data_IF_550455676921
#
_entry.id   IF_550455676921
#
_cell.length_a   1.000
_cell.length_b   1.000
_cell.length_c   1.000
_cell.angle_alpha   90.00
_cell.angle_beta   90.00
_cell.angle_gamma   90.00
#
_symmetry.space_group_name_H-M   'P 1'
#
loop_
_entity.id
_entity.type
_entity.pdbx_description
1 polymer ?
#
# COMPACT_ATOMS: atom_id res chain seq x y z
N UNK A 1 16.96 32.10 4.99
CA UNK A 1 15.07 31.74 4.61
C UNK A 1 15.30 30.13 4.58
N UNK A 2 16.41 29.57 4.15
CA UNK A 2 16.55 28.39 4.01
C UNK A 2 16.50 27.07 5.13
N UNK A 3 16.85 27.30 5.88
CA UNK A 3 17.37 26.48 7.14
C UNK A 3 15.62 26.39 7.71
N UNK A 4 14.70 26.38 7.53
CA UNK A 4 13.14 26.09 8.11
C UNK A 4 12.74 25.35 7.45
N UNK A 5 12.89 25.11 6.33
CA UNK A 5 11.82 24.02 5.37
C UNK A 5 12.56 22.45 4.82
N UNK A 6 14.01 22.09 5.84
CA UNK A 6 14.84 21.21 5.86
C UNK A 6 14.80 20.48 6.96
N UNK A 7 14.02 21.01 7.85
CA UNK A 7 13.85 20.48 9.41
C UNK A 7 12.44 19.84 9.06
N UNK A 8 11.43 20.56 8.12
CA UNK A 8 10.42 20.07 8.66
C UNK A 8 10.01 19.08 8.55
N UNK A 9 10.62 17.33 8.01
CA UNK A 9 10.24 16.44 8.42
C UNK A 9 10.44 15.92 9.86
N UNK A 10 11.86 16.22 9.95
CA UNK A 10 11.86 15.72 11.35
C UNK A 10 12.17 16.56 12.31
N UNK A 11 11.76 18.06 12.19
CA UNK A 11 11.12 18.93 13.19
C UNK A 11 9.07 18.67 13.61
N UNK A 12 8.81 18.17 12.61
CA UNK A 12 7.39 18.28 12.41
C UNK A 12 7.18 16.92 13.53
N UNK A 13 8.30 15.82 13.56
CA UNK A 13 8.10 14.62 15.15
C UNK A 13 8.91 15.22 15.88
N UNK A 14 9.81 16.35 16.20
CA UNK A 14 10.68 16.27 17.25
C UNK A 14 9.84 17.62 17.89
N UNK A 15 8.97 18.45 17.79
CA UNK A 15 8.62 19.24 19.00
C UNK A 15 6.64 18.59 19.60
N UNK A 16 7.08 17.77 20.41
CA UNK A 16 5.62 17.07 21.24
C UNK A 16 4.71 17.66 20.90
N UNK A 17 4.49 18.79 20.75
CA UNK A 17 2.78 19.37 20.82
C UNK A 17 1.81 19.16 19.90
N UNK A 18 0.72 18.28 20.41
CA UNK A 18 -0.63 17.55 19.77
C UNK A 18 -1.39 18.90 19.04
N UNK A 19 -1.25 20.05 19.07
CA UNK A 19 -2.02 21.21 18.31
C UNK A 19 -1.04 21.08 16.73
N UNK A 20 -0.01 20.41 16.39
CA UNK A 20 0.89 20.03 15.10
C UNK A 20 0.32 19.18 14.19
N UNK A 21 -0.79 18.09 14.80
CA UNK A 21 -0.94 16.94 14.38
C UNK A 21 -3.16 17.06 14.03
N UNK A 22 -2.97 16.04 13.17
CA UNK A 22 -4.08 16.06 12.53
C UNK A 22 -5.14 15.23 13.53
N UNK A 23 -6.33 16.48 12.96
CA UNK A 23 -7.94 15.71 13.72
C UNK A 23 -8.50 14.79 13.73
N UNK A 24 -8.97 14.17 14.32
CA UNK A 24 -9.90 12.60 14.05
C UNK A 24 -9.98 12.39 12.79
N UNK A 25 -11.42 13.55 12.65
CA UNK A 25 -12.26 13.24 11.18
C UNK A 25 -10.76 13.36 10.03
N UNK A 26 -9.87 14.67 10.22
CA UNK A 26 -8.86 15.03 8.75
C UNK A 26 -7.75 13.53 8.52
N UNK A 27 -7.65 13.13 9.78
CA UNK A 27 -7.23 11.80 9.61
C UNK A 27 -7.25 10.88 8.89
N UNK A 28 -8.93 10.66 9.73
CA UNK A 28 -9.73 9.54 8.58
C UNK A 28 -10.41 9.89 7.09
N UNK A 29 -9.97 10.71 7.17
CA UNK A 29 -10.69 11.08 5.71
C UNK A 29 -9.40 11.29 4.63
N UNK A 30 -8.18 12.03 4.83
CA UNK A 30 -7.19 11.74 4.47
C UNK A 30 -6.66 10.15 4.66
N UNK A 31 -6.82 9.37 5.10
CA UNK A 31 -6.46 8.00 4.93
C UNK A 31 -7.49 7.12 3.94
N UNK A 32 -8.72 7.15 4.44
CA UNK A 32 -9.91 6.87 3.57
C UNK A 32 -9.80 7.20 1.97
N UNK A 33 -8.69 8.19 1.40
CA UNK A 33 -8.11 8.44 0.22
C UNK A 33 -8.05 7.08 -0.24
N UNK A 34 -6.91 6.46 0.16
CA UNK A 34 -6.33 4.73 0.11
C UNK A 34 -7.85 4.14 -0.42
N UNK A 35 -8.84 3.81 0.42
CA UNK A 35 -9.42 3.32 0.06
C UNK A 35 -10.76 3.00 -1.68
N UNK A 36 -10.11 3.96 -1.76
CA UNK A 36 -11.04 4.19 -3.25
C UNK A 36 -10.32 3.61 -4.37
N UNK A 37 -8.73 2.83 -4.46
CA UNK A 37 -8.06 2.22 -5.59
C UNK A 37 -9.08 1.25 -6.49
N UNK A 38 -8.85 1.93 -7.51
CA UNK A 38 -9.76 0.79 -8.67
C UNK A 38 -8.82 -0.78 -8.72
N UNK A 39 -7.70 -0.88 -8.06
CA UNK A 39 -6.60 -1.94 -7.67
C UNK A 39 -7.99 -2.93 -6.98
N UNK A 40 -8.37 -2.00 -5.90
CA UNK A 40 -9.07 -2.95 -5.18
C UNK A 40 -9.90 -3.44 -5.58
N UNK A 41 -10.80 -3.18 -6.35
CA UNK A 41 -12.14 -3.73 -7.32
C UNK A 41 -11.52 -4.47 -8.47
N UNK A 42 -10.15 -4.34 -8.88
CA UNK A 42 -9.61 -5.63 -9.72
C UNK A 42 -9.04 -6.88 -9.35
N UNK A 43 -8.12 -6.16 -7.76
CA UNK A 43 -7.80 -7.66 -7.59
C UNK A 43 -8.78 -8.76 -7.29
N UNK A 44 -9.64 -8.60 -6.50
CA UNK A 44 -11.31 -9.29 -6.47
C UNK A 44 -11.64 -10.24 -7.09
N UNK A 45 -11.65 -9.83 -8.21
CA UNK A 45 -12.19 -10.24 -9.59
C UNK A 45 -10.75 -11.39 -10.46
N UNK A 46 -9.99 -10.85 -10.69
CA UNK A 46 -8.79 -11.45 -10.67
C UNK A 46 -8.25 -12.74 -9.77
N UNK A 47 -8.57 -12.86 -8.97
CA UNK A 47 -8.36 -13.31 -7.87
C UNK A 47 -9.98 -14.85 -7.49
N UNK A 48 -10.60 -14.10 -7.84
CA UNK A 48 -11.90 -14.92 -8.41
C UNK A 48 -11.80 -15.35 -9.62
N UNK A 49 -11.56 -14.96 -10.46
CA UNK A 49 -11.10 -15.24 -12.22
C UNK A 49 -9.81 -16.93 -12.00
N UNK A 50 -9.19 -16.62 -10.88
CA UNK A 50 -8.07 -17.49 -11.05
C UNK A 50 -8.08 -18.55 -9.92
N UNK A 51 -9.22 -18.64 -8.64
CA UNK A 51 -8.95 -19.23 -7.60
C UNK A 51 -10.60 -19.77 -7.34
N UNK A 52 -12.20 -19.70 -8.07
CA UNK A 52 -13.17 -19.70 -7.66
C UNK A 52 -13.20 -18.44 -6.76
N UNK A 53 -14.78 -17.87 -7.04
CA UNK A 53 -15.11 -17.35 -5.94
C UNK A 53 -15.12 -17.27 -4.24
N UNK A 54 -15.40 -18.53 -4.60
CA UNK A 54 -15.92 -18.89 -3.11
C UNK A 54 -14.45 -18.78 -2.13
N UNK A 55 -12.93 -19.15 -3.32
CA UNK A 55 -11.78 -19.43 -2.27
C UNK A 55 -11.18 -17.92 -2.43
N UNK A 56 -11.79 -17.19 -3.44
CA UNK A 56 -11.37 -15.52 -3.25
C UNK A 56 -11.80 -14.98 -1.98
N UNK A 57 -13.23 -15.26 -1.90
CA UNK A 57 -14.09 -14.66 -0.33
C UNK A 57 -13.29 -14.76 0.85
N UNK A 58 -13.02 -16.53 0.80
CA UNK A 58 -12.75 -17.06 2.48
C UNK A 58 -11.45 -15.99 2.56
N UNK A 59 -9.67 -16.20 1.22
CA UNK A 59 -9.65 -15.67 1.51
C UNK A 59 -9.01 -14.40 1.60
N UNK A 60 -9.77 -13.82 1.17
CA UNK A 60 -10.12 -12.36 1.10
C UNK A 60 -10.65 -11.77 2.92
N UNK A 61 -11.44 -12.72 3.62
CA UNK A 61 -12.02 -12.54 4.71
C UNK A 61 -10.98 -12.85 5.46
N UNK A 62 -9.92 -13.95 5.26
CA UNK A 62 -8.77 -14.11 6.32
C UNK A 62 -8.36 -12.29 6.31
N UNK A 63 -7.80 -11.99 4.89
CA UNK A 63 -6.91 -10.39 4.56
C UNK A 63 -7.31 -9.55 5.68
N UNK A 64 -8.86 -9.43 5.54
CA UNK A 64 -9.80 -8.36 5.98
C UNK A 64 -9.21 -8.77 7.78
N UNK A 65 -9.30 -10.20 8.60
CA UNK A 65 -8.37 -10.50 10.00
C UNK A 65 -7.41 -9.72 9.99
N UNK A 66 -6.34 -10.54 9.38
CA UNK A 66 -5.03 -10.31 9.24
C UNK A 66 -4.70 -9.10 9.31
N UNK A 67 -4.74 -8.08 8.31
CA UNK A 67 -4.35 -6.54 8.16
C UNK A 67 -5.12 -5.49 9.12
N UNK A 68 -6.31 -6.21 9.70
CA UNK A 68 -6.58 -5.71 10.61
C UNK A 68 -6.04 -5.39 11.82
N UNK A 69 -5.42 -6.62 12.08
CA UNK A 69 -4.95 -7.08 13.73
C UNK A 69 -3.55 -6.65 13.32
N UNK A 70 -2.45 -6.65 12.29
CA UNK A 70 -1.76 -5.91 12.33
C UNK A 70 -1.48 -4.31 11.87
N UNK A 71 -2.71 -3.86 11.66
CA UNK A 71 -2.33 -2.23 11.12
C UNK A 71 -2.74 -1.76 12.58
N UNK A 72 -3.79 -2.49 13.53
CA UNK A 72 -4.08 -1.80 14.74
C UNK A 72 -2.67 -1.65 15.56
N UNK A 73 -2.12 -2.96 15.63
CA UNK A 73 -0.70 -2.22 16.51
C UNK A 73 0.04 -1.88 15.68
N UNK A 74 0.67 -1.70 14.46
CA UNK A 74 1.16 -0.78 14.01
C UNK A 74 1.25 0.56 13.78
N UNK A 75 -0.48 1.21 13.65
CA UNK A 75 -1.00 2.52 13.85
C UNK A 75 -1.25 2.92 15.38
N UNK A 76 -1.51 2.16 16.34
CA UNK A 76 -1.16 2.44 17.87
C UNK A 76 -0.01 3.16 18.03
N UNK A 77 1.37 2.29 17.60
CA UNK A 77 2.57 2.12 17.75
C UNK A 77 3.17 3.37 17.48
N UNK A 78 2.76 3.83 15.83
CA UNK A 78 2.92 5.02 15.32
C UNK A 78 2.56 6.34 15.50
N UNK A 79 1.35 6.16 16.10
CA UNK A 79 0.81 7.74 16.62
C UNK A 79 0.95 7.77 18.38
N UNK A 80 1.61 7.09 19.35
CA UNK A 80 1.57 6.84 20.24
C UNK A 80 3.16 7.08 20.23
N UNK A 81 4.04 6.89 19.41
CA UNK A 81 5.75 7.21 19.38
C UNK A 81 5.73 8.61 18.15
N UNK A 82 4.89 8.75 17.23
CA UNK A 82 5.04 9.93 16.11
C UNK A 82 6.50 9.50 15.63
N UNK A 83 5.93 8.08 15.11
CA UNK A 83 7.21 7.56 14.14
C UNK A 83 6.82 6.82 12.48
N UNK A 84 7.56 7.93 11.41
CA UNK A 84 7.23 7.12 10.35
C UNK A 84 8.05 5.81 9.51
N UNK A 85 7.83 5.13 8.79
CA UNK A 85 8.57 4.09 8.89
C UNK A 85 9.90 4.30 8.65
N UNK A 86 10.62 5.42 8.25
CA UNK A 86 11.80 6.25 7.75
C UNK A 86 12.55 5.97 9.29
N UNK A 87 11.72 6.73 10.06
CA UNK A 87 12.20 6.39 11.56
C UNK A 87 12.39 5.72 12.77
N UNK A 88 11.31 4.42 12.80
CA UNK A 88 11.11 3.30 13.11
C UNK A 88 12.03 2.39 12.74
N UNK A 89 12.39 2.22 11.11
CA UNK A 89 13.33 1.66 10.72
C UNK A 89 14.54 1.51 10.81
N UNK A 90 15.39 2.73 11.72
CA UNK A 90 16.53 3.11 12.00
C UNK A 90 16.05 2.24 13.46
N UNK A 91 15.45 1.93 14.19
CA UNK A 91 15.53 0.96 15.46
C UNK A 91 16.23 -0.57 15.11
N UNK A 92 14.97 -0.81 14.22
CA UNK A 92 15.14 -2.00 13.51
C UNK A 92 16.41 -2.84 12.74
N UNK A 93 16.49 -1.45 11.77
CA UNK A 93 17.56 -1.57 10.63
C UNK A 93 18.72 -1.33 11.10
N UNK A 94 19.00 -0.11 12.35
CA UNK A 94 19.94 1.14 11.79
C UNK A 94 20.10 1.79 10.62
N UNK A 95 20.95 3.02 11.11
CA UNK A 95 20.53 3.81 10.09
C UNK A 95 20.72 3.94 8.71
N UNK A 96 21.50 2.98 8.64
CA UNK A 96 21.85 3.05 6.99
C UNK A 96 20.87 1.50 6.50
N UNK A 97 20.63 0.69 7.24
CA UNK A 97 19.56 0.01 6.73
C UNK A 97 18.23 0.26 6.38
N UNK A 98 17.74 1.51 7.74
CA UNK A 98 16.09 2.41 7.18
C UNK A 98 16.35 2.83 6.09
N UNK A 99 17.70 3.64 5.07
CA UNK A 99 17.87 4.57 4.18
C UNK A 99 17.42 3.15 3.05
N UNK A 100 17.34 1.75 3.08
CA UNK A 100 17.33 0.52 2.10
C UNK A 100 15.62 0.35 2.22
N UNK A 101 15.43 0.30 3.65
CA UNK A 101 13.76 0.61 3.45
C UNK A 101 12.58 1.55 3.06
N UNK A 102 13.47 2.66 3.00
CA UNK A 102 12.66 4.04 2.59
C UNK A 102 13.14 4.11 1.08
N UNK A 103 13.76 3.60 0.74
CA UNK A 103 13.73 3.46 -0.76
C UNK A 103 12.89 2.42 -1.44
N UNK A 104 13.11 1.50 -0.87
CA UNK A 104 12.06 0.75 -1.76
C UNK A 104 10.51 0.87 -1.40
N UNK A 105 10.33 1.70 -0.02
CA UNK A 105 8.62 2.13 0.40
C UNK A 105 8.86 3.44 -0.55
N UNK A 106 9.61 4.14 -1.39
CA UNK A 106 9.67 5.67 -2.25
C UNK A 106 9.58 4.67 -3.59
N UNK A 107 10.35 3.86 -4.41
CA UNK A 107 9.64 2.79 -5.03
C UNK A 107 8.35 2.18 -5.18
N UNK A 108 7.58 1.79 -4.45
CA UNK A 108 6.54 1.25 -4.69
C UNK A 108 5.71 2.11 -4.63
N UNK A 109 5.70 3.17 -3.63
CA UNK A 109 4.41 4.11 -3.73
C UNK A 109 4.86 5.05 -4.91
N UNK A 110 5.56 5.17 -5.93
CA UNK A 110 6.19 6.02 -7.64
C UNK A 110 5.46 4.70 -8.14
N UNK A 111 5.67 3.60 -8.17
CA UNK A 111 4.59 2.58 -8.98
C UNK A 111 3.28 2.46 -8.86
N UNK A 112 3.16 2.84 -7.34
CA UNK A 112 1.61 2.71 -7.80
C UNK A 112 0.65 3.88 -8.27
N UNK A 113 1.71 5.10 -8.39
CA UNK A 113 1.60 6.51 -8.41
C UNK A 113 1.27 6.20 -10.22
N UNK A 114 2.39 5.40 -10.62
CA UNK A 114 2.34 5.29 -12.32
C UNK A 114 0.81 4.68 -12.92
N UNK A 115 0.68 3.38 -11.76
CA UNK A 115 -0.20 2.39 -12.33
C UNK A 115 -1.93 2.71 -11.60
N UNK A 116 -2.19 3.83 -11.03
CA UNK A 116 -3.01 4.82 -10.74
C UNK A 116 -3.16 5.90 -11.65
N UNK A 117 -2.65 6.33 -11.90
CA UNK A 117 -2.14 7.33 -13.01
C UNK A 117 -2.42 6.96 -14.72
N UNK A 118 -2.73 5.64 -14.78
CA UNK A 118 -2.20 5.14 -16.07
C UNK A 118 -3.59 4.69 -16.18
N UNK A 119 -4.56 4.32 -14.66
CA UNK A 119 -6.06 4.12 -15.13
C UNK A 119 -6.90 5.23 -15.21
N UNK A 120 -6.68 6.75 -15.04
CA UNK A 120 -7.19 7.62 -15.00
C UNK A 120 -7.00 7.77 -16.76
N UNK A 121 -5.88 7.78 -16.94
CA UNK A 121 -5.34 8.77 -18.14
C UNK A 121 -6.30 7.50 -19.48
N UNK A 122 -6.30 6.22 -19.13
CA UNK A 122 -6.71 4.79 -20.05
C UNK A 122 -8.34 5.67 -20.05
N UNK A 123 -8.95 5.63 -18.84
CA UNK A 123 -10.52 6.33 -18.68
C UNK A 123 -10.77 7.64 -19.69
N UNK A 124 -9.63 8.62 -19.40
CA UNK A 124 -9.74 9.85 -20.76
C UNK A 124 -9.86 9.41 -21.97
N UNK A 125 -8.60 8.38 -22.11
CA UNK A 125 -8.60 8.05 -23.56
C UNK A 125 -9.41 7.01 -24.12
N UNK A 126 -10.33 6.24 -23.58
CA UNK A 126 -11.75 5.74 -23.87
C UNK A 126 -12.58 6.75 -24.00
N UNK A 127 -12.68 7.50 -22.67
CA UNK A 127 -14.12 8.27 -23.50
C UNK A 127 -13.86 10.01 -24.15
N UNK A 128 -12.28 10.29 -24.79
CA UNK A 128 -12.53 11.44 -25.49
C UNK A 128 -11.26 10.85 -27.05
N UNK A 129 -10.91 9.90 -27.17
CA UNK A 129 -9.41 9.10 -27.72
C UNK A 129 -8.39 9.86 -27.21
N UNK A 130 -7.42 9.94 -28.76
CA UNK A 130 -6.38 10.79 -28.48
C UNK A 130 -5.14 9.92 -28.01
N UNK A 131 -3.63 10.05 -28.23
CA UNK A 131 -2.67 9.58 -27.65
C UNK A 131 -2.80 9.21 -26.61
N UNK A 132 -1.89 8.22 -25.69
CA UNK A 132 -1.88 7.64 -24.16
C UNK A 132 -0.59 9.28 -23.34
N UNK A 133 0.10 9.21 -23.97
CA UNK A 133 1.34 10.29 -23.77
C UNK A 133 0.94 11.41 -23.35
N UNK A 134 -0.09 11.98 -24.09
CA UNK A 134 -1.06 13.30 -23.59
C UNK A 134 -1.87 13.36 -22.17
N UNK A 135 -2.27 11.84 -22.01
CA UNK A 135 -3.06 11.59 -21.12
C UNK A 135 -2.85 11.51 -19.99
N UNK A 136 -1.12 10.82 -19.87
CA UNK A 136 -0.12 10.85 -18.72
C UNK A 136 0.53 11.88 -18.64
N UNK A 137 0.50 12.89 -19.21
CA UNK A 137 1.45 14.42 -19.26
C UNK A 137 -0.04 15.38 -18.27
N UNK A 138 -1.01 14.84 -18.80
CA UNK A 138 -1.98 16.09 -18.27
C UNK A 138 -2.56 15.15 -16.85
N UNK A 139 -2.54 13.85 -16.75
CA UNK A 139 -2.91 13.51 -15.25
C UNK A 139 -1.35 13.77 -14.28
N UNK A 140 -0.06 13.86 -14.52
CA UNK A 140 0.97 14.37 -13.56
C UNK A 140 0.74 15.83 -13.55
N UNK A 141 0.24 16.66 -14.04
CA UNK A 141 0.25 18.08 -14.61
C UNK A 141 -0.54 18.14 -13.23
N UNK A 142 -2.30 17.91 -13.57
CA UNK A 142 -3.24 18.15 -12.72
C UNK A 142 -2.82 17.44 -10.89
N UNK A 143 -2.28 15.82 -10.93
CA UNK A 143 -1.83 15.14 -9.49
C UNK A 143 -0.88 16.20 -8.56
N UNK A 144 -0.05 16.69 -9.39
CA UNK A 144 1.08 17.14 -8.65
C UNK A 144 1.33 18.60 -7.38
N UNK A 145 -0.11 19.65 -8.52
CA UNK A 145 -0.37 20.36 -7.57
C UNK A 145 -1.36 20.32 -6.14
N UNK A 146 -2.02 18.89 -6.02
CA UNK A 146 -2.96 18.45 -5.32
C UNK A 146 -2.19 17.83 -4.02
N UNK A 147 -0.83 17.52 -4.00
CA UNK A 147 0.19 17.67 -2.84
C UNK A 147 1.18 17.95 -2.43
N UNK A 148 1.92 19.51 -3.69
CA UNK A 148 2.36 20.52 -3.14
C UNK A 148 1.80 21.23 -1.43
N UNK A 149 1.10 20.87 -0.83
CA UNK A 149 0.75 21.48 0.88
C UNK A 149 1.01 20.09 1.41
N UNK A 150 1.23 18.90 1.08
CA UNK A 150 1.46 17.91 1.85
C UNK A 150 -0.10 17.37 2.51
N UNK A 151 -0.15 16.29 3.20
CA UNK A 151 -1.56 15.36 3.44
C UNK A 151 -2.15 16.73 4.56
N UNK A 152 -2.23 17.98 5.04
CA UNK A 152 -2.04 18.13 5.56
C UNK A 152 -2.87 19.49 5.60
N UNK A 153 -2.78 19.90 4.36
CA UNK A 153 -3.42 21.19 4.04
C UNK A 153 -4.98 21.06 3.16
N UNK A 154 -4.85 20.09 2.29
CA UNK A 154 -5.97 19.47 1.00
C UNK A 154 -6.56 18.49 0.79
N UNK A 155 -5.27 17.21 1.11
CA UNK A 155 -5.72 15.97 1.27
C UNK A 155 -7.24 15.39 1.63
N UNK A 156 -7.00 15.95 2.97
CA UNK A 156 -8.37 15.48 3.93
C UNK A 156 -9.68 16.17 3.29
N UNK A 157 -9.98 17.20 2.94
CA UNK A 157 -11.18 18.07 2.69
C UNK A 157 -11.69 17.29 1.48
N UNK A 158 -10.39 17.27 0.39
CA UNK A 158 -10.76 16.79 -1.25
C UNK A 158 -11.37 14.99 -0.68
N UNK A 159 -10.47 14.65 0.00
CA UNK A 159 -10.67 12.97 0.07
C UNK A 159 -11.97 12.68 0.85
N UNK A 160 -12.42 13.67 1.65
CA UNK A 160 -13.78 13.63 2.44
C UNK A 160 -15.05 14.04 1.77
N UNK A 161 -14.94 14.84 0.20
CA UNK A 161 -16.10 15.30 -0.04
C UNK A 161 -15.99 14.15 -1.99
N UNK A 162 -14.53 13.36 -1.73
CA UNK A 162 -15.08 12.65 -3.14
C UNK A 162 -15.23 11.08 -2.52
N UNK A 163 -15.53 11.25 -1.31
CA UNK A 163 -15.54 9.83 -1.00
C UNK A 163 -17.21 9.05 -1.17
N UNK A 164 -17.98 10.34 -1.00
CA UNK A 164 -19.35 9.83 -0.92
C UNK A 164 -19.37 9.69 -2.93
N UNK A 165 -19.35 10.17 -3.72
CA UNK A 165 -18.95 10.14 -5.19
C UNK A 165 -18.47 8.41 -5.52
N UNK A 166 -17.48 8.40 -4.99
CA UNK A 166 -16.66 6.99 -4.73
C UNK A 166 -17.79 6.17 -4.81
N UNK A 167 -18.00 5.94 -3.19
CA UNK A 167 -18.74 4.75 -2.91
C UNK A 167 -20.37 4.79 -3.56
N UNK A 168 -20.95 5.68 -3.68
CA UNK A 168 -22.19 5.68 -4.82
C UNK A 168 -21.68 5.72 -6.00
N UNK A 169 -20.93 5.92 -7.08
CA UNK A 169 -20.65 5.36 -8.15
C UNK A 169 -20.42 4.31 -8.06
N UNK A 170 -20.02 3.21 -7.45
CA UNK A 170 -19.60 1.98 -7.40
C UNK A 170 -21.27 1.17 -7.60
N UNK A 171 -21.91 1.58 -6.20
CA UNK A 171 -23.28 0.74 -5.96
C UNK A 171 -23.99 1.48 -7.31
N UNK A 172 -24.02 2.60 -7.92
CA UNK A 172 -24.63 3.47 -9.71
C UNK A 172 -24.16 2.01 -10.52
N UNK A 173 -23.46 2.06 -10.49
CA UNK A 173 -22.56 0.70 -11.41
C UNK A 173 -23.08 -0.45 -11.13
N UNK A 174 -23.20 -0.97 -9.96
CA UNK A 174 -23.77 -2.90 -9.88
C UNK A 174 -25.44 -2.96 -10.02
N UNK A 175 -25.66 -1.51 -10.06
CA UNK A 175 -27.52 -1.20 -10.32
C UNK A 175 -27.35 -1.25 -11.58
N UNK A 176 -26.50 -0.29 -12.10
CA UNK A 176 -26.81 0.39 -13.90
C UNK A 176 -26.17 -1.40 -14.55
N UNK A 177 -25.67 -2.02 -14.15
CA UNK A 177 -24.82 -3.19 -14.82
C UNK A 177 -26.38 -4.07 -14.40
N UNK A 178 -26.89 -4.27 -14.10
CA UNK A 178 -27.77 -5.54 -13.12
C UNK A 178 -29.14 -5.06 -14.24
N UNK A 179 -29.37 -3.82 -14.33
CA UNK A 179 -30.52 -3.55 -15.06
C UNK A 179 -30.43 -3.60 -16.91
N UNK A 180 -28.63 -3.22 -17.22
CA UNK A 180 -28.71 -3.37 -18.36
C UNK A 180 -27.72 -4.50 -18.76
N UNK A 181 -27.53 -5.80 -18.00
CA UNK A 181 -27.50 -7.05 -18.20
C UNK A 181 -28.18 -7.93 -17.76
N UNK A 182 -28.94 -7.54 -16.77
CA UNK A 182 -29.60 -8.71 -15.92
C UNK A 182 -28.54 -8.96 -14.75
N UNK A 183 -29.02 -9.09 -13.61
CA UNK A 183 -28.43 -10.04 -12.71
C UNK A 183 -28.29 -11.43 -12.41
N UNK A 184 -27.31 -12.15 -12.55
CA UNK A 184 -27.36 -13.32 -12.04
C UNK A 184 -26.49 -14.31 -11.18
N UNK A 185 -26.45 -14.92 -10.60
CA UNK A 185 -25.27 -15.78 -9.55
C UNK A 185 -24.52 -16.20 -9.99
N UNK A 186 -24.04 -16.13 -11.32
CA UNK A 186 -22.74 -16.69 -11.79
C UNK A 186 -21.66 -16.01 -10.93
N UNK A 187 -21.50 -14.78 -10.53
CA UNK A 187 -20.58 -14.20 -9.47
C UNK A 187 -20.17 -15.03 -8.42
N UNK A 188 -21.63 -15.52 -8.16
CA UNK A 188 -21.02 -16.34 -6.85
C UNK A 188 -20.61 -17.64 -6.87
N UNK A 189 -21.05 -18.64 -7.92
CA UNK A 189 -21.10 -20.01 -8.18
C UNK A 189 -19.74 -20.35 -9.45
N UNK A 190 -19.19 -19.50 -9.68
CA UNK A 190 -17.56 -19.33 -10.33
C UNK A 190 -16.83 -20.20 -9.40
N UNK A 191 -16.30 -21.09 -10.87
CA UNK A 191 -15.63 -21.88 -9.75
C UNK A 191 -14.42 -21.51 -10.98
N UNK A 192 -12.90 -22.31 -10.81
CA UNK A 192 -11.56 -21.84 -11.61
C UNK A 192 -11.54 -22.66 -12.65
N UNK A 193 -11.86 -22.37 -13.81
CA UNK A 193 -11.62 -23.56 -14.86
C UNK A 193 -10.05 -24.21 -15.11
N UNK A 194 -8.95 -24.16 -14.22
CA UNK A 194 -7.87 -24.68 -14.14
C UNK A 194 -8.05 -25.33 -12.57
N UNK A 195 -7.81 -26.45 -12.55
CA UNK A 195 -7.53 -27.28 -11.46
C UNK A 195 -6.06 -27.44 -11.64
N UNK A 196 -5.31 -25.30 -11.05
CA UNK A 196 -3.69 -25.49 -11.00
C UNK A 196 -3.71 -26.83 -10.05
N UNK A 197 -2.66 -27.53 -10.12
CA UNK A 197 -2.64 -28.42 -9.10
C UNK A 197 -2.46 -28.04 -7.84
N UNK A 198 -3.59 -27.69 -7.23
CA UNK A 198 -3.93 -27.65 -5.69
C UNK A 198 -3.15 -28.53 -4.95
N UNK A 199 -2.83 -29.47 -5.35
CA UNK A 199 -2.12 -30.69 -4.31
C UNK A 199 -0.63 -30.12 -4.13
N UNK A 200 -0.33 -29.26 -4.77
CA UNK A 200 1.23 -28.22 -4.34
C UNK A 200 1.20 -26.89 -3.82
N UNK A 201 0.35 -26.39 -4.42
CA UNK A 201 0.22 -24.81 -3.91
C UNK A 201 -0.48 -24.68 -2.77
N UNK A 202 -1.49 -25.36 -2.15
CA UNK A 202 -2.34 -25.23 -1.39
C UNK A 202 -3.54 -24.98 -1.95
N UNK A 203 -4.62 -24.68 -0.99
CA UNK A 203 -6.22 -24.48 -1.25
C UNK A 203 -6.17 -23.13 -2.11
N UNK A 204 -6.78 -23.10 -2.87
CA UNK A 204 -7.24 -21.72 -3.42
C UNK A 204 -7.35 -20.35 -2.42
N UNK A 205 -8.17 -20.64 -1.21
CA UNK A 205 -8.47 -19.39 -0.16
C UNK A 205 -6.86 -18.83 0.09
N UNK A 206 -6.36 -20.11 0.47
CA UNK A 206 -4.80 -19.50 0.99
C UNK A 206 -3.69 -19.00 -0.49
N UNK A 207 -4.06 -19.35 -1.39
CA UNK A 207 -3.18 -18.64 -2.42
C UNK A 207 -4.22 -17.26 -2.48
N UNK A 208 -5.29 -16.75 -2.54
CA UNK A 208 -5.31 -15.75 -2.61
C UNK A 208 -5.42 -15.10 -1.15
N UNK A 209 -4.94 -15.40 -0.45
CA UNK A 209 -4.47 -14.64 0.94
C UNK A 209 -3.39 -14.24 0.35
N UNK A 210 -2.53 -15.10 -0.03
CA UNK A 210 -0.86 -14.99 -0.35
C UNK A 210 -0.66 -13.82 -1.36
N UNK A 211 -1.65 -13.75 -2.22
CA UNK A 211 -1.58 -12.95 -3.11
C UNK A 211 -2.06 -11.18 -2.41
N UNK A 212 -2.64 -11.55 -1.49
CA UNK A 212 -3.31 -9.89 -0.93
C UNK A 212 -2.04 -9.53 -0.25
N UNK A 213 -1.31 -10.83 0.88
CA UNK A 213 0.09 -10.42 0.99
C UNK A 213 1.42 -8.74 0.50
N UNK A 214 1.28 -9.67 -1.07
CA UNK A 214 1.68 -8.42 -2.26
C UNK A 214 1.39 -7.24 -1.57
N UNK A 215 0.27 -6.72 -0.97
CA UNK A 215 -0.46 -5.27 -0.59
C UNK A 215 -0.09 -5.04 0.31
N UNK A 216 0.74 -5.62 1.67
CA UNK A 216 1.37 -5.45 2.89
C UNK A 216 2.46 -4.07 2.71
N UNK A 217 2.31 -3.70 1.98
CA UNK A 217 2.70 -2.13 1.75
C UNK A 217 1.81 -0.77 2.17
N UNK A 218 0.39 -1.23 2.38
CA UNK A 218 -0.33 -0.47 3.17
C UNK A 218 -0.23 -0.68 4.52
N UNK A 219 0.69 -1.90 5.51
CA UNK A 219 1.47 -1.46 6.57
C UNK A 219 2.38 -0.36 6.91
N UNK A 220 3.21 -0.12 5.91
CA UNK A 220 3.97 0.46 5.84
C UNK A 220 3.36 1.98 5.48
N UNK A 221 2.40 2.32 4.78
CA UNK A 221 1.62 3.35 4.53
C UNK A 221 0.92 3.80 5.55
N UNK A 222 0.10 2.64 6.31
CA UNK A 222 -0.13 2.68 7.88
C UNK A 222 0.97 3.41 8.89
N UNK A 223 1.96 3.48 8.95
CA UNK A 223 2.71 3.96 9.70
C UNK A 223 3.16 5.59 9.25
N UNK A 224 2.95 5.67 8.02
CA UNK A 224 3.30 7.31 7.95
C UNK A 224 2.38 8.52 7.88
N UNK A 225 1.10 7.79 7.77
CA UNK A 225 -0.06 8.12 7.98
C UNK A 225 -0.48 8.27 9.48
N UNK A 226 -0.77 7.62 10.40
CA UNK A 226 -0.57 7.56 11.53
C UNK A 226 0.02 8.25 12.41
N UNK A 227 1.34 8.19 12.33
CA UNK A 227 2.31 9.67 13.05
C UNK A 227 1.97 10.50 12.95
N UNK A 228 0.60 11.13 11.86
CA UNK A 228 0.44 12.40 12.11
C UNK A 228 -0.96 12.14 12.62
N UNK A 229 -1.54 11.53 13.43
CA UNK A 229 -2.31 11.27 14.27
C UNK A 229 -2.26 11.92 15.78
N UNK A 230 -3.53 12.61 16.50
CA UNK A 230 -3.28 12.55 17.74
C UNK A 230 -3.63 11.34 18.96
N UNK A 231 -2.58 11.47 19.78
CA UNK A 231 -2.20 10.59 20.86
C UNK A 231 -3.95 10.38 21.11
N UNK A 232 -4.63 11.36 21.70
CA UNK A 232 -5.90 11.31 22.06
C UNK A 232 -7.20 10.29 21.71
N UNK A 233 -6.68 10.19 20.25
CA UNK A 233 -7.66 9.68 19.24
C UNK A 233 -6.86 8.52 18.64
N UNK A 234 -5.55 7.59 19.20
CA UNK A 234 -5.11 6.68 19.00
C UNK A 234 -6.15 5.21 18.57
N UNK A 235 -7.09 5.30 20.03
CA UNK A 235 -7.95 4.13 19.94
C UNK A 235 -9.06 3.96 19.19
N UNK A 236 -9.12 5.42 18.19
CA UNK A 236 -10.12 5.50 17.17
C UNK A 236 -9.60 4.92 16.12
N UNK A 237 -8.60 5.50 15.95
CA UNK A 237 -7.73 5.64 14.33
C UNK A 237 -7.05 4.00 14.30
N UNK A 238 -6.89 3.17 15.31
CA UNK A 238 -6.28 1.78 15.19
C UNK A 238 -7.81 0.86 15.07
N UNK A 239 -8.80 1.45 15.11
CA UNK A 239 -10.22 0.84 14.83
C UNK A 239 -10.46 0.62 13.65
N UNK A 240 -11.46 2.61 13.42
CA UNK A 240 -11.84 3.16 11.88
C UNK A 240 -11.14 3.57 11.09
N UNK A 241 -10.00 4.29 11.38
CA UNK A 241 -8.98 4.56 10.59
C UNK A 241 -8.56 3.44 9.64
N UNK A 242 -7.35 2.53 10.51
CA UNK A 242 -6.30 1.78 9.75
C UNK A 242 -6.88 0.23 10.11
N UNK A 243 -7.17 0.16 10.83
CA UNK A 243 -7.94 -1.53 11.65
C UNK A 243 -8.65 -2.10 10.93
N UNK A 244 -9.58 -2.88 11.29
CA UNK A 244 -10.44 -3.96 9.93
C UNK A 244 -11.67 -3.21 9.46
N UNK A 245 -12.31 -1.81 9.92
CA UNK A 245 -13.36 -1.37 9.61
C UNK A 245 -12.68 -0.76 7.71
N UNK A 246 -12.04 -0.45 8.39
CA UNK A 246 -11.11 0.39 6.78
C UNK A 246 -10.85 -1.06 5.52
N UNK A 247 -10.57 -1.97 6.03
CA UNK A 247 -10.00 -3.02 5.19
C UNK A 247 -11.93 -4.11 4.96
N UNK A 248 -12.53 -4.31 5.48
CA UNK A 248 -14.11 -4.41 5.25
C UNK A 248 -14.33 -3.41 4.11
N UNK A 249 -13.91 -2.07 4.08
CA UNK A 249 -14.61 -0.87 2.91
C UNK A 249 -13.99 -1.18 1.59
N UNK A 250 -12.48 -1.03 1.82
CA UNK A 250 -11.37 -1.04 0.84
C UNK A 250 -11.08 -2.31 0.21
N UNK A 251 -10.97 -3.60 0.90
CA UNK A 251 -11.18 -4.37 0.13
C UNK A 251 -12.34 -5.77 -0.18
N UNK A 252 -13.43 -5.31 1.40
CA UNK A 252 -14.20 -6.42 1.16
C UNK A 252 -15.64 -6.08 0.45
N UNK A 253 -15.80 -4.32 0.30
CA UNK A 253 -16.32 -3.99 -0.59
C UNK A 253 -16.55 -3.62 -2.06
N UNK A 254 -15.01 -3.58 -2.65
CA UNK A 254 -14.44 -3.24 -3.83
C UNK A 254 -14.11 -4.41 -4.61
N UNK A 255 -13.93 -5.70 -3.63
CA UNK A 255 -13.63 -6.85 -4.33
C UNK A 255 -14.99 -7.77 -4.58
N UNK A 256 -15.82 -7.31 -3.60
CA UNK A 256 -16.93 -7.56 -4.02
C UNK A 256 -17.68 -6.96 -5.21
N UNK A 257 -17.65 -5.80 -5.51
CA UNK A 257 -18.03 -5.14 -6.50
C UNK A 257 -17.38 -5.69 -8.00
N UNK A 258 -15.87 -5.75 -7.84
CA UNK A 258 -15.31 -5.91 -8.96
C UNK A 258 -15.72 -7.70 -9.20
N UNK A 259 -16.07 -8.24 -8.49
CA UNK A 259 -16.36 -9.87 -8.61
C UNK A 259 -17.99 -9.57 -9.61
N UNK A 260 -18.70 -8.92 -8.81
CA UNK A 260 -19.75 -8.49 -9.63
C UNK A 260 -19.99 -8.18 -11.00
N UNK A 261 -19.34 -7.15 -11.06
CA UNK A 261 -19.12 -6.65 -12.80
C UNK A 261 -18.57 -7.34 -13.71
N UNK A 262 -17.64 -8.36 -12.98
CA UNK A 262 -16.54 -9.19 -14.14
C UNK A 262 -17.40 -10.26 -14.75
N UNK A 263 -18.25 -10.41 -13.58
CA UNK A 263 -19.69 -11.50 -14.11
C UNK A 263 -20.69 -10.77 -15.13
N UNK A 264 -20.69 -9.79 -14.70
CA UNK A 264 -22.84 -9.66 -14.92
C UNK A 264 -21.93 -8.69 -16.50
N UNK A 265 -21.02 -7.74 -16.73
CA UNK A 265 -20.62 -6.66 -17.88
C UNK A 265 -19.99 -7.80 -18.87
N UNK A 266 -20.57 -7.74 -20.08
CA UNK A 266 -20.35 -8.81 -21.30
C UNK A 266 -18.63 -8.70 -21.95
N UNK A 267 -18.08 -9.34 -22.01
CA UNK A 267 -16.60 -9.37 -22.24
C UNK A 267 -15.47 -8.55 -21.57
N UNK A 268 -15.68 -8.30 -19.92
CA UNK A 268 -14.90 -7.88 -19.42
C UNK A 268 -13.74 -8.03 -19.87
N UNK A 269 -12.82 -7.15 -19.34
CA UNK A 269 -11.85 -7.41 -19.26
C UNK A 269 -10.94 -7.58 -18.12
N UNK A 270 -10.77 -8.32 -17.17
CA UNK A 270 -9.87 -8.63 -16.17
C UNK A 270 -8.61 -8.24 -16.20
N UNK A 271 -8.76 -6.78 -16.18
CA UNK A 271 -7.78 -5.97 -15.61
C UNK A 271 -8.04 -4.71 -15.27
N UNK A 272 -6.76 -3.88 -14.60
CA UNK A 272 -7.12 -2.60 -14.26
C UNK A 272 -7.74 -1.73 -14.97
N UNK A 273 -7.24 -1.65 -16.02
CA UNK A 273 -7.78 -0.81 -17.09
C UNK A 273 -8.93 -1.40 -17.53
N UNK A 274 -9.24 -2.51 -18.01
CA UNK A 274 -10.66 -3.17 -18.18
C UNK A 274 -11.56 -3.26 -17.24
N UNK A 275 -11.41 -3.04 -16.49
CA UNK A 275 -12.71 -2.86 -15.41
C UNK A 275 -13.06 -1.62 -15.33
N UNK A 276 -12.14 -0.36 -15.21
CA UNK A 276 -12.24 1.19 -15.53
C UNK A 276 -12.49 1.34 -16.87
N UNK A 277 -12.41 0.94 -17.73
CA UNK A 277 -13.08 1.06 -19.24
C UNK A 277 -14.50 0.27 -19.17
N UNK A 278 -14.34 -0.43 -18.98
CA UNK A 278 -16.16 -1.26 -18.69
C UNK A 278 -17.11 -0.40 -18.31
N UNK A 279 -16.43 0.43 -16.83
CA UNK A 279 -17.78 1.20 -16.31
C UNK A 279 -17.78 2.28 -16.69
N UNK A 280 -16.42 2.79 -17.49
CA UNK A 280 -16.65 4.10 -18.62
C UNK A 280 -17.38 3.94 -19.82
N UNK A 281 -17.64 3.08 -20.61
CA UNK A 281 -18.35 2.63 -21.39
C UNK A 281 -19.41 1.94 -21.02
N UNK A 282 -19.89 1.56 -20.08
CA UNK A 282 -21.42 0.99 -19.53
C UNK A 282 -22.00 2.21 -18.73
N UNK A 283 -21.47 3.48 -18.10
CA UNK A 283 -22.09 4.63 -17.56
C UNK A 283 -21.73 5.84 -18.35
N UNK A 284 -20.68 5.74 -19.45
CA UNK A 284 -20.27 7.28 -20.00
C UNK A 284 -19.54 7.88 -19.18
N UNK A 285 -19.83 9.43 -19.20
CA UNK A 285 -19.33 10.74 -18.67
C UNK A 285 -19.34 10.15 -17.08
N UNK A 286 -20.45 9.61 -16.48
CA UNK A 286 -20.60 9.29 -14.98
C UNK A 286 -19.86 8.12 -14.56
N UNK A 287 -19.46 7.12 -15.44
CA UNK A 287 -18.14 5.99 -15.66
C UNK A 287 -17.01 7.38 -15.13
N UNK A 288 -16.91 8.05 -16.02
CA UNK A 288 -15.71 8.67 -16.17
C UNK A 288 -15.16 9.57 -15.03
N UNK A 289 -16.25 10.14 -14.42
CA UNK A 289 -15.83 11.07 -13.33
C UNK A 289 -15.77 10.15 -12.36
N UNK A 290 -16.58 8.68 -11.64
CA UNK A 290 -16.32 7.39 -10.88
C UNK A 290 -15.09 7.01 -10.84
N UNK A 291 -13.94 6.91 -11.91
CA UNK A 291 -12.93 6.32 -11.98
C UNK A 291 -11.79 7.60 -11.73
N UNK A 292 -12.49 8.77 -12.56
CA UNK A 292 -11.15 9.86 -12.05
C UNK A 292 -11.14 10.56 -10.65
N UNK A 293 -12.51 10.37 -9.66
CA UNK A 293 -12.72 10.73 -8.92
C UNK A 293 -11.44 9.29 -7.72
N UNK A 294 -11.66 8.38 -8.29
CA UNK A 294 -11.18 6.98 -7.42
C UNK A 294 -9.72 7.22 -7.52
N UNK A 295 -9.20 7.31 -8.77
CA UNK A 295 -7.90 7.40 -8.81
C UNK A 295 -7.01 8.86 -8.15
N UNK A 296 -8.09 9.60 -8.97
CA UNK A 296 -7.51 11.16 -8.22
C UNK A 296 -6.88 11.07 -6.56
N UNK A 297 -7.93 10.83 -6.08
CA UNK A 297 -7.87 10.11 -4.65
C UNK A 297 -7.01 9.45 -4.07
N UNK A 298 -6.25 8.14 -4.74
CA UNK A 298 -5.63 7.18 -3.91
C UNK A 298 -4.44 8.28 -4.96
N UNK A 299 -3.83 8.83 -5.70
CA UNK A 299 -2.94 8.84 -6.12
C UNK A 299 -2.52 10.06 -5.43
N UNK A 300 -2.98 10.92 -4.69
CA UNK A 300 -2.08 11.97 -3.46
C UNK A 300 -1.99 11.05 -2.48
N UNK A 301 -2.57 10.20 -2.05
CA UNK A 301 -1.72 9.35 -0.95
C UNK A 301 -0.29 8.96 -1.75
N UNK A 302 -0.02 8.09 -2.59
CA UNK A 302 1.22 8.06 -3.70
C UNK A 302 2.03 9.26 -4.11
N UNK A 303 1.53 9.88 -4.67
CA UNK A 303 2.52 10.92 -4.37
C UNK A 303 3.20 11.82 -3.54
N UNK A 304 2.09 11.47 -2.38
CA UNK A 304 2.69 11.97 -0.72
C UNK A 304 3.87 11.34 -0.43
N UNK A 305 3.42 10.43 -0.15
CA UNK A 305 4.42 8.81 0.24
C UNK A 305 5.89 8.73 -0.51
N UNK A 306 5.64 8.19 -1.85
CA UNK A 306 6.55 8.58 -2.85
C UNK A 306 7.33 9.77 -2.74
N UNK A 307 7.37 11.15 -2.67
CA UNK A 307 8.01 12.50 -2.75
C UNK A 307 8.98 11.90 -1.01
N UNK A 308 8.04 12.00 -0.22
CA UNK A 308 8.50 12.29 1.40
C UNK A 308 9.33 10.94 1.57
N UNK A 309 9.21 10.00 1.24
CA UNK A 309 10.48 8.55 1.38
C UNK A 309 11.30 9.24 0.37
N UNK A 310 11.00 9.62 -0.71
CA UNK A 310 12.44 9.83 -2.12
C UNK A 310 12.83 10.99 -1.55
N UNK A 311 12.78 12.00 -0.80
CA UNK A 311 12.81 13.04 0.25
C UNK A 311 13.98 12.55 1.10
N UNK A 312 13.33 11.47 1.80
CA UNK A 312 14.35 11.16 3.00
C UNK A 312 15.24 10.59 2.80
N UNK A 313 15.45 9.13 1.80
CA UNK A 313 16.24 8.61 1.18
C UNK A 313 17.54 9.67 0.88
N UNK A 314 16.99 10.83 -0.35
CA UNK A 314 17.89 11.80 -0.85
C UNK A 314 19.09 12.50 0.16
N UNK A 315 17.76 13.23 1.47
CA UNK A 315 18.57 13.59 2.36
C UNK A 315 19.80 12.89 2.84
N UNK A 316 19.70 11.47 3.22
CA UNK A 316 20.33 10.64 3.92
C UNK A 316 21.50 10.05 3.20
N UNK A 317 21.25 9.12 1.70
CA UNK A 317 22.39 9.10 1.56
C UNK A 317 23.02 9.70 0.33
N UNK A 318 22.09 10.45 -0.53
CA UNK A 318 22.53 11.98 -1.47
C UNK A 318 23.25 12.81 -0.69
N UNK A 319 23.20 13.61 0.34
CA UNK A 319 22.88 14.33 1.06
C UNK A 319 22.87 15.58 0.46
N UNK A 320 21.48 15.07 -0.44
CA UNK A 320 20.60 16.69 -1.16
C UNK A 320 19.82 17.33 -0.30
N UNK A 321 19.86 18.40 0.36
CA UNK A 321 19.30 18.88 1.39
C UNK A 321 17.91 19.75 0.10
N UNK A 322 16.88 19.73 -0.86
CA UNK A 322 15.80 19.70 -1.35
C UNK A 322 14.21 20.04 -0.32
N UNK A 323 14.26 21.03 -0.88
CA UNK A 323 12.62 21.31 0.09
C UNK A 323 11.47 20.37 -0.39
N UNK A 324 10.63 19.85 -0.15
CA UNK A 324 9.59 18.87 -0.20
C UNK A 324 9.07 18.81 -1.67
N UNK A 325 8.60 20.04 -2.31
CA UNK A 325 8.23 20.73 -3.29
C UNK A 325 9.08 20.00 -4.99
N UNK A 326 10.46 20.02 -4.37
CA UNK A 326 11.44 19.49 -5.07
C UNK A 326 11.71 18.52 -5.42
N UNK A 327 11.36 17.75 -4.53
CA UNK A 327 11.49 16.36 -4.25
C UNK A 327 9.51 15.76 -4.64
N UNK A 328 8.88 16.75 -4.60
CA UNK A 328 7.78 16.07 -5.56
C UNK A 328 7.68 16.25 -7.31
N UNK A 329 8.25 17.54 -7.50
CA UNK A 329 8.41 17.43 -8.57
C UNK A 329 9.37 16.34 -9.03
N UNK A 330 10.29 15.90 -8.89
CA UNK A 330 11.43 14.87 -8.82
C UNK A 330 10.55 13.71 -9.05
N UNK A 331 9.96 13.12 -8.42
CA UNK A 331 8.74 11.87 -8.45
C UNK A 331 7.65 12.18 -9.67
N UNK A 332 7.22 13.22 -9.99
CA UNK A 332 5.86 13.77 -11.31
C UNK A 332 6.80 12.92 -11.99
N UNK A 333 8.17 13.58 -12.44
CA UNK A 333 8.99 13.52 -13.60
C UNK A 333 9.36 11.98 -13.17
N UNK A 334 9.41 11.38 -12.58
CA UNK A 334 9.76 9.88 -12.63
C UNK A 334 8.56 9.24 -13.31
N UNK A 335 7.07 9.39 -12.55
CA UNK A 335 6.19 9.31 -12.32
C UNK A 335 5.80 9.25 -13.58
N UNK A 336 5.79 10.44 -14.69
CA UNK A 336 5.55 10.75 -16.01
C UNK A 336 6.25 9.34 -16.86
N UNK A 337 7.78 9.44 -17.01
CA UNK A 337 8.60 8.32 -17.48
C UNK A 337 8.37 7.47 -17.59
N UNK A 338 7.69 7.15 -16.04
CA UNK A 338 7.68 5.70 -16.44
C UNK A 338 6.02 5.18 -16.79
N UNK A 339 5.07 6.31 -16.62
CA UNK A 339 3.92 5.83 -17.61
C UNK A 339 4.13 5.93 -18.84
N UNK A 340 4.93 6.20 -19.58
CA UNK A 340 5.53 6.16 -20.73
C UNK A 340 5.86 4.18 -21.55
N UNK A 341 6.18 3.80 -20.16
CA UNK A 341 7.01 2.28 -20.39
C UNK A 341 5.40 1.59 -19.81
N UNK A 342 5.57 0.33 -20.35
CA UNK A 342 4.15 -0.69 -20.19
C UNK A 342 4.37 -1.43 -18.94
N UNK A 343 4.50 -0.49 -17.79
CA UNK A 343 4.87 -1.27 -16.49
C UNK A 343 3.41 -1.88 -16.08
N UNK A 344 2.26 -1.23 -16.38
CA UNK A 344 0.94 -1.57 -15.81
C UNK A 344 0.97 -3.04 -15.83
N UNK A 345 1.25 -3.48 -17.05
CA UNK A 345 1.34 -5.04 -17.11
C UNK A 345 1.94 -6.21 -16.20
N UNK A 346 2.90 -5.33 -15.27
CA UNK A 346 3.54 -6.08 -14.82
C UNK A 346 3.16 -6.25 -13.08
N UNK A 347 1.95 -5.67 -13.18
CA UNK A 347 1.44 -5.44 -11.14
C UNK A 347 1.88 -7.40 -10.82
N UNK A 348 0.97 -8.34 -11.16
CA UNK A 348 1.35 -9.31 -10.19
C UNK A 348 2.42 -9.74 -10.25
N UNK A 349 3.59 -9.41 -11.05
CA UNK A 349 5.03 -9.65 -10.56
C UNK A 349 5.30 -8.48 -9.75
N UNK A 350 4.93 -7.35 -9.73
CA UNK A 350 5.18 -6.26 -8.59
C UNK A 350 4.67 -6.90 -7.08
N UNK A 351 3.87 -7.44 -7.40
CA UNK A 351 3.07 -7.81 -6.23
C UNK A 351 3.37 -8.69 -5.72
N UNK A 352 4.30 -9.86 -5.94
CA UNK A 352 5.25 -10.94 -6.06
C UNK A 352 6.47 -10.60 -4.96
N UNK A 353 7.24 -9.56 -5.82
CA UNK A 353 8.55 -9.46 -5.02
C UNK A 353 7.87 -8.28 -3.94
N UNK A 354 6.94 -7.41 -3.84
CA UNK A 354 6.37 -7.17 -2.89
C UNK A 354 5.70 -7.76 -1.73
N UNK A 355 5.33 -8.96 -1.96
CA UNK A 355 5.20 -10.25 -0.99
C UNK A 355 6.23 -10.46 -0.48
N UNK A 356 7.26 -10.59 -1.04
CA UNK A 356 9.07 -10.58 -0.16
C UNK A 356 9.41 -9.70 0.61
N UNK A 357 10.05 -8.18 -0.08
CA UNK A 357 10.20 -7.38 0.15
C UNK A 357 10.14 -6.82 1.59
N UNK A 358 8.66 -6.45 1.61
CA UNK A 358 7.90 -5.35 1.93
C UNK A 358 7.76 -6.55 3.50
N UNK A 359 6.57 -7.47 2.74
CA UNK A 359 6.26 -8.76 3.83
C UNK A 359 7.32 -8.79 5.24
N UNK A 360 8.80 -9.04 4.90
CA UNK A 360 9.93 -9.18 5.80
C UNK A 360 9.83 -8.50 6.34
N UNK A 361 9.89 -6.84 5.85
CA UNK A 361 9.57 -5.60 7.10
C UNK A 361 8.63 -5.55 8.15
N UNK A 362 7.69 -6.08 7.61
CA UNK A 362 6.28 -6.11 8.28
C UNK A 362 6.33 -6.81 9.67
N UNK A 363 6.57 -7.94 8.86
CA UNK A 363 6.60 -8.97 10.05
C UNK A 363 7.64 -8.81 11.06
N UNK A 364 9.20 -8.25 10.65
CA UNK A 364 10.38 -7.69 11.78
C UNK A 364 9.59 -6.22 12.72
N UNK A 365 8.66 -5.79 11.98
CA UNK A 365 8.53 -4.10 12.32
C UNK A 365 7.34 -4.77 13.60
N UNK A 366 5.74 -5.97 13.32
CA UNK A 366 5.28 -6.28 14.36
C UNK A 366 5.72 -6.90 14.95
N UNK A 367 6.62 -7.96 14.63
CA UNK A 367 7.40 -8.70 15.80
C UNK A 367 8.03 -7.84 17.39
N UNK A 368 8.86 -6.95 16.68
CA UNK A 368 9.69 -5.44 17.52
C UNK A 368 8.90 -5.25 18.09
N UNK A 369 7.47 -4.77 18.09
CA UNK A 369 6.57 -4.08 18.57
C UNK A 369 5.94 -4.81 20.00
N UNK A 370 5.51 -5.97 19.62
CA UNK A 370 5.16 -7.09 20.30
C UNK A 370 6.64 -7.24 21.38
N UNK A 371 7.46 -7.96 21.01
CA UNK A 371 8.45 -7.85 21.83
C UNK A 371 8.51 -6.96 22.98
N UNK A 372 8.96 -5.63 22.31
CA UNK A 372 9.54 -4.46 22.75
C UNK A 372 8.22 -4.09 23.80
N UNK A 373 6.76 -5.23 23.88
CA UNK A 373 5.96 -4.78 24.61
C UNK A 373 4.89 -3.01 24.38
N UNK A 374 5.37 -2.74 23.06
CA UNK A 374 5.15 -1.35 22.56
C UNK A 374 5.80 -0.51 23.41
N UNK A 375 6.91 -0.56 24.03
CA UNK A 375 7.53 0.62 24.52
C UNK A 375 7.35 1.91 23.66
N UNK A 376 7.00 2.99 24.33
CA UNK A 376 6.88 4.20 24.15
C UNK A 376 8.40 5.06 23.58
N UNK A 377 8.82 5.23 22.35
CA UNK A 377 10.24 5.53 22.04
C UNK A 377 9.91 7.09 20.98
N UNK A 378 9.89 8.22 21.44
CA UNK A 378 9.77 9.27 20.41
C UNK A 378 10.70 9.33 19.88
N UNK A 379 10.88 8.02 18.32
CA UNK A 379 11.82 8.37 17.48
C UNK A 379 12.54 9.49 16.75
N UNK A 380 11.49 10.45 16.46
CA UNK A 380 11.56 11.62 15.85
C UNK A 380 12.41 12.88 16.55
N UNK A 381 12.37 12.24 18.10
CA UNK A 381 13.45 13.17 18.53
C UNK A 381 14.74 12.88 18.88
N UNK A 382 15.27 11.26 18.72
CA UNK A 382 16.63 10.90 18.55
C UNK A 382 17.32 10.95 17.63
N UNK A 383 18.64 11.96 17.58
CA UNK A 383 19.49 11.69 16.64
C UNK A 383 19.79 10.32 16.13
N UNK A 384 20.04 10.64 14.54
CA UNK A 384 20.69 9.34 14.24
C UNK A 384 22.27 9.27 14.53
N UNK A 385 22.73 10.18 15.40
CA UNK A 385 24.06 9.84 15.70
C UNK A 385 23.79 8.47 17.13
N UNK A 386 22.68 8.44 17.30
CA UNK A 386 22.51 7.94 18.85
C UNK A 386 22.16 6.58 18.03
N UNK A 387 22.35 6.12 17.18
CA UNK A 387 21.78 4.85 16.63
C UNK A 387 22.62 4.33 15.96
N UNK A 388 22.82 2.67 15.97
CA UNK A 388 23.93 2.03 15.40
C UNK A 388 23.89 2.35 13.71
N UNK A 389 24.87 2.55 12.94
CA UNK A 389 24.91 2.18 11.82
C UNK A 389 24.14 0.80 11.33
N UNK A 390 24.16 -0.51 11.45
CA UNK A 390 23.27 -1.56 11.42
C UNK A 390 23.07 -1.68 12.88
N UNK A 391 21.67 -2.99 12.51
CA UNK A 391 21.10 -3.43 13.63
C UNK A 391 21.18 -5.03 13.33
N UNK A 392 21.98 -5.88 13.14
CA UNK A 392 22.58 -7.14 13.06
C UNK A 392 20.95 -7.99 13.12
N UNK A 393 19.93 -8.05 14.06
CA UNK A 393 19.03 -8.45 14.50
C UNK A 393 18.07 -8.00 13.35
N UNK A 394 17.59 -7.22 12.96
CA UNK A 394 16.63 -6.71 12.09
C UNK A 394 17.62 -6.82 10.83
N UNK A 395 18.78 -6.76 10.26
CA UNK A 395 19.03 -6.38 9.39
C UNK A 395 18.86 -8.08 8.62
N UNK A 396 19.74 -8.61 9.52
CA UNK A 396 19.94 -10.56 9.26
C UNK A 396 18.74 -11.06 8.99
N UNK A 397 18.27 -10.52 9.85
CA UNK A 397 16.35 -11.26 9.42
C UNK A 397 15.75 -11.18 8.29
N UNK A 398 16.01 -9.95 8.03
CA UNK A 398 15.06 -9.23 6.60
C UNK A 398 16.09 -9.61 5.27
N UNK A 399 17.41 -10.07 5.39
CA UNK A 399 17.93 -10.34 4.81
C UNK A 399 17.45 -12.36 3.82
N UNK A 400 17.58 -13.02 5.01
CA UNK A 400 17.74 -14.15 5.12
C UNK A 400 16.56 -14.19 4.80
N UNK A 401 15.00 -14.13 5.05
CA UNK A 401 13.86 -13.55 5.00
C UNK A 401 13.79 -13.76 3.34
N UNK A 402 13.97 -12.21 3.42
CA UNK A 402 14.03 -11.71 2.11
C UNK A 402 14.52 -13.04 0.51
N UNK A 403 15.72 -13.61 1.28
CA UNK A 403 16.08 -14.98 0.29
C UNK A 403 15.38 -15.52 -0.04
N UNK A 404 15.06 -16.12 1.27
CA UNK A 404 14.18 -17.51 1.24
C UNK A 404 12.47 -17.29 0.52
N UNK A 405 12.25 -16.26 0.84
CA UNK A 405 10.83 -16.01 -0.71
C UNK A 405 11.44 -15.92 -1.93
N UNK A 406 12.48 -15.08 -1.91
CA UNK A 406 13.01 -15.01 -3.52
C UNK A 406 13.46 -16.65 -4.29
N UNK A 407 13.74 -17.58 -3.23
CA UNK A 407 13.87 -18.29 -3.84
C UNK A 407 12.74 -19.04 -3.86
N UNK A 408 11.91 -18.79 -2.78
CA UNK A 408 10.37 -19.44 -3.31
C UNK A 408 9.70 -19.24 -4.30
N UNK A 409 9.90 -17.63 -5.14
CA UNK A 409 9.48 -17.52 -6.13
C UNK A 409 9.67 -17.64 -7.02
N UNK A 410 11.22 -18.37 -7.21
CA UNK A 410 11.76 -18.79 -8.41
C UNK A 410 11.61 -20.32 -8.91
N UNK A 411 10.94 -20.67 -8.12
CA UNK A 411 10.73 -22.23 -7.98
C UNK A 411 9.94 -22.26 -9.15
N UNK A 412 9.25 -21.78 -10.06
CA UNK A 412 8.17 -21.84 -10.89
C UNK A 412 8.81 -21.71 -12.10
N UNK A 413 10.27 -21.06 -11.88
CA UNK A 413 10.97 -21.06 -13.22
C UNK A 413 12.50 -22.22 -13.27
N UNK A 414 12.10 -22.36 -12.35
CA UNK A 414 13.13 -23.76 -12.13
C UNK A 414 12.19 -25.22 -12.70
N UNK A 415 11.10 -25.09 -12.15
CA UNK A 415 9.61 -26.02 -12.49
C UNK A 415 9.10 -25.24 -12.32
N UNK A 416 8.28 -25.19 -14.01
CA UNK A 416 6.59 -24.84 -13.60
C UNK A 416 5.67 -25.29 -12.81
N UNK A 417 5.61 -26.72 -12.56
CA UNK A 417 4.61 -27.26 -12.07
C UNK A 417 4.79 -26.61 -10.29
N UNK A 418 5.45 -26.13 -10.23
CA UNK A 418 6.03 -25.29 -8.70
C UNK A 418 5.67 -23.76 -8.81
N UNK A 419 5.79 -23.30 -9.65
CA UNK A 419 5.06 -21.76 -9.60
C UNK A 419 3.80 -21.73 -8.85
N UNK A 420 3.05 -22.33 -8.22
CA UNK A 420 1.86 -22.24 -7.61
C UNK A 420 2.02 -22.33 -6.18
N UNK A 421 3.63 -23.33 -6.14
CA UNK A 421 3.78 -23.41 -4.53
C UNK A 421 4.59 -22.09 -4.19
N UNK A 422 5.92 -21.48 -5.19
CA UNK A 422 6.06 -20.41 -4.95
C UNK A 422 5.24 -19.16 -4.41
N UNK A 423 4.31 -19.06 -5.63
CA UNK A 423 3.59 -17.90 -5.48
C UNK A 423 2.39 -17.85 -4.02
N UNK A 424 1.99 -19.18 -3.36
CA UNK A 424 0.93 -19.03 -2.10
C UNK A 424 2.26 -19.01 -1.07
N UNK A 425 3.50 -19.95 -1.55
CA UNK A 425 4.12 -20.03 0.40
C UNK A 425 5.18 -19.17 0.36
N UNK A 426 5.68 -18.97 -0.63
CA UNK A 426 6.90 -17.13 -0.28
C UNK A 426 6.78 -16.41 -0.05
N UNK A 427 5.43 -15.44 0.03
CA UNK A 427 5.20 -14.53 1.27
C UNK A 427 5.03 -15.10 2.29
N UNK A 428 4.31 -16.14 2.64
CA UNK A 428 4.28 -16.88 4.21
C UNK A 428 5.53 -17.43 4.68
N UNK A 429 6.15 -17.68 3.94
CA UNK A 429 8.02 -18.33 4.53
C UNK A 429 8.02 -16.76 4.61
N UNK A 430 8.58 -16.39 4.06
CA UNK A 430 8.98 -15.00 4.18
C UNK A 430 8.31 -14.01 5.94
N UNK A 431 7.50 -14.10 5.77
CA UNK A 431 6.87 -13.32 6.94
C UNK A 431 7.15 -14.08 8.51
N UNK A 432 6.60 -15.69 7.54
CA UNK A 432 7.14 -16.22 9.56
C UNK A 432 8.93 -16.55 9.61
N UNK A 433 9.73 -17.02 8.51
CA UNK A 433 11.16 -16.48 9.05
C UNK A 433 11.63 -15.70 8.91
N UNK A 434 10.86 -14.04 8.84
CA UNK A 434 11.66 -12.63 9.36
C UNK A 434 11.06 -12.72 10.63
N UNK A 435 10.06 -12.97 11.03
CA UNK A 435 9.20 -12.73 12.80
C UNK A 435 10.50 -13.49 13.35
N UNK A 436 10.39 -15.02 13.23
CA UNK A 436 11.38 -15.85 14.04
C UNK A 436 12.40 -15.91 13.94
N UNK A 437 13.12 -15.40 13.02
CA UNK A 437 14.84 -14.91 12.39
C UNK A 437 14.93 -14.02 13.69
N UNK A 438 14.26 -13.00 13.26
CA UNK A 438 14.08 -11.62 14.48
C UNK A 438 14.01 -11.70 15.98
N UNK A 439 12.96 -12.83 16.47
CA UNK A 439 12.79 -12.75 17.58
C UNK A 439 14.06 -13.81 18.34
N UNK A 440 14.50 -14.59 17.70
CA UNK A 440 15.90 -15.42 18.10
C UNK A 440 17.40 -14.35 18.46
N UNK A 441 17.07 -13.97 17.43
CA UNK A 441 18.50 -12.56 17.01
C UNK A 441 17.90 -11.49 18.14
N UNK A 442 16.84 -10.61 18.35
CA UNK A 442 16.24 -9.77 19.45
C UNK A 442 16.23 -10.25 21.10
N UNK A 443 16.09 -11.61 21.01
CA UNK A 443 16.11 -12.64 22.46
C UNK A 443 17.77 -12.76 22.86
N UNK A 444 18.71 -13.10 21.91
CA UNK A 444 19.98 -13.40 21.90
C UNK A 444 20.88 -11.95 21.95
N UNK A 445 20.43 -10.83 21.87
CA UNK A 445 21.24 -9.83 22.39
C UNK A 445 20.76 -9.03 23.59
N UNK A 446 19.83 -9.56 24.39
CA UNK A 446 19.46 -9.32 25.51
C UNK A 446 18.02 -7.74 25.10
N UNK A 447 17.58 -8.10 24.03
CA UNK A 447 16.36 -7.05 23.67
C UNK A 447 16.64 -5.78 23.23
N UNK A 448 17.74 -5.55 22.68
CA UNK A 448 18.73 -4.23 22.21
C UNK A 448 17.99 -3.37 20.77
N UNK A 449 17.75 -2.86 20.93
CA UNK A 449 17.36 -1.80 19.70
C UNK A 449 18.68 -1.26 18.84
N UNK A 450 18.52 -0.96 18.06
CA UNK A 450 19.82 0.04 17.39
C UNK A 450 20.22 1.26 18.33
N UNK A 451 19.91 0.76 18.61
CA UNK A 451 19.89 2.76 20.05
C UNK A 451 21.31 2.19 20.74
N UNK A 452 22.18 3.20 20.79
CA UNK A 452 23.31 3.43 21.52
C UNK A 452 23.41 3.64 22.80
N UNK A 453 24.04 2.81 24.02
CA UNK A 453 23.60 2.99 24.92
C UNK A 453 24.62 4.62 25.49
N UNK A 454 24.09 4.53 26.60
CA UNK A 454 24.01 6.35 26.73
C UNK A 454 25.86 6.04 27.67
N UNK A 455 27.03 6.93 26.54
CA UNK A 455 28.17 6.96 27.21
C UNK A 455 28.39 8.22 28.13
#
# INVERSE_FOLDING_TARGET
MSNKLVEINDSKYREGNDNDQMGRWSLFMAWYGVASAMFFVYIGAALAMAYGTVNALIGLGLTIVVYGIINQVLSRYAINNRTTVALFSRSILGTSGSSIATIIFALVAIYYAVFEGSIVAYAFQTAFGGESWMWYLIVVIYSTPLVFGGARKFIDKLNGWLLPIYLGGLIVAVVWASMQYGATDAWLTHTAASELPVALGGPGWLATFAAYMGVWIMMMFTVDYAALGKRKDAKFHETYSFGWVFYVLAYGFSAVVGIFLTFTIPDLQVSETGVAGGIVNMMGILGLIVVFVSQTRINTANYYLGSTNLQSFGERVLKLKLPYGAWLIVSAVIIFFLMLLPIVQYILLALAWQGVLVTAWVAIAFTHIVLDKGKRQEHGMIPDSRYARFNNSGLVAWIIATVIGVVMLQLGTINPDLAGVGATWGPIATAVSAALIYAILWNSNGGKTALLADK
#
